data_IF_198487490816
#
_entry.id   IF_198487490816
#
_cell.length_a   1.000
_cell.length_b   1.000
_cell.length_c   1.000
_cell.angle_alpha   90.00
_cell.angle_beta   90.00
_cell.angle_gamma   90.00
#
_symmetry.space_group_name_H-M   'P 1'
#
loop_
_entity.id
_entity.type
_entity.pdbx_description
1 polymer ?
#
# COMPACT_ATOMS: atom_id res chain seq x y z
N UNK A 1 -14.71 -6.31 8.54
CA UNK A 1 -14.27 -5.84 9.88
C UNK A 1 -13.50 -6.32 10.90
N UNK A 2 -12.12 -4.97 10.96
CA UNK A 2 -10.84 -5.85 11.68
C UNK A 2 -11.53 -5.70 13.58
N UNK A 3 -11.57 -6.37 13.61
CA UNK A 3 -12.04 -7.33 15.52
C UNK A 3 -10.86 -6.81 15.76
N UNK A 4 -10.54 -5.74 16.62
CA UNK A 4 -9.34 -5.53 17.10
C UNK A 4 -9.55 -6.16 18.55
N UNK A 5 -8.68 -7.21 18.94
CA UNK A 5 -9.04 -7.57 20.39
C UNK A 5 -9.34 -6.77 21.62
N UNK A 6 -10.43 -6.72 22.30
CA UNK A 6 -10.38 -5.74 23.37
C UNK A 6 -9.56 -6.47 23.97
N UNK A 7 -8.72 -5.14 24.96
CA UNK A 7 -7.48 -5.91 25.38
C UNK A 7 -8.22 -5.79 26.97
N UNK A 8 -7.73 -7.45 27.49
CA UNK A 8 -8.09 -8.03 28.44
C UNK A 8 -7.81 -7.24 30.05
N UNK A 9 -8.79 -6.83 31.10
CA UNK A 9 -8.79 -6.01 32.16
C UNK A 9 -7.08 -6.50 32.90
N UNK A 10 -6.16 -6.81 32.64
CA UNK A 10 -5.12 -7.65 32.51
C UNK A 10 -4.14 -6.67 31.46
N UNK A 11 -4.40 -6.91 30.63
CA UNK A 11 -3.39 -6.29 29.44
C UNK A 11 -4.13 -4.14 29.61
N UNK A 12 -4.92 -3.83 30.41
CA UNK A 12 -5.09 -2.43 30.66
C UNK A 12 -4.52 -1.83 31.67
N UNK A 13 -4.44 -2.78 32.92
CA UNK A 13 -3.67 -2.31 33.94
C UNK A 13 -2.05 -2.12 33.29
N UNK A 14 -1.70 -3.30 32.83
CA UNK A 14 0.04 -3.38 32.30
C UNK A 14 0.28 -2.39 31.56
N UNK A 15 -0.46 -1.78 30.50
CA UNK A 15 -0.45 -1.07 29.27
C UNK A 15 -0.49 0.19 29.75
N UNK A 16 -1.17 0.65 30.59
CA UNK A 16 -1.80 1.90 31.15
C UNK A 16 -1.68 2.18 32.60
N UNK A 17 -2.60 1.33 33.17
CA UNK A 17 -2.17 1.98 35.08
C UNK A 17 -0.73 1.82 35.42
N UNK A 18 -0.06 0.59 34.92
CA UNK A 18 1.06 0.69 36.20
C UNK A 18 2.19 1.84 35.32
N UNK A 19 2.27 2.32 33.98
CA UNK A 19 3.42 3.06 33.61
C UNK A 19 2.43 4.40 34.06
N UNK A 20 1.27 5.06 34.20
CA UNK A 20 0.47 6.02 34.77
C UNK A 20 1.32 6.25 36.10
N UNK A 21 1.10 5.34 36.64
CA UNK A 21 1.45 5.04 38.04
C UNK A 21 3.19 5.00 38.76
N UNK A 22 4.19 4.71 37.34
CA UNK A 22 5.28 5.22 37.62
C UNK A 22 5.30 6.49 37.24
N UNK A 23 5.14 7.19 36.33
CA UNK A 23 5.29 8.80 36.17
C UNK A 23 4.65 9.31 36.66
N UNK A 24 3.58 9.38 37.62
CA UNK A 24 2.91 9.87 38.60
C UNK A 24 4.18 10.12 40.05
N UNK A 25 4.47 9.27 40.15
CA UNK A 25 5.17 8.11 41.61
C UNK A 25 6.24 9.02 41.31
N UNK A 26 7.34 9.01 39.84
CA UNK A 26 8.48 9.60 39.59
C UNK A 26 8.38 11.31 39.66
N UNK A 27 7.27 11.94 39.48
CA UNK A 27 6.93 13.18 39.43
C UNK A 27 6.89 13.75 40.85
N UNK A 28 5.99 13.00 41.53
CA UNK A 28 5.66 13.08 43.04
C UNK A 28 7.31 13.13 44.17
N UNK A 29 7.77 12.41 43.47
CA UNK A 29 9.56 11.74 44.38
C UNK A 29 10.65 13.13 44.10
N UNK A 30 10.73 13.47 42.75
CA UNK A 30 11.23 14.58 42.09
C UNK A 30 10.91 16.01 42.42
N UNK A 31 9.51 16.19 42.43
CA UNK A 31 8.62 17.18 42.93
C UNK A 31 9.09 17.64 44.18
N UNK A 32 8.73 16.65 45.10
CA UNK A 32 8.94 16.24 46.79
C UNK A 32 10.84 16.83 47.31
N UNK A 33 11.32 15.92 46.63
CA UNK A 33 13.08 16.66 46.79
C UNK A 33 13.64 17.80 46.17
N UNK A 34 12.64 18.46 45.57
CA UNK A 34 13.45 19.85 45.10
C UNK A 34 13.06 20.74 46.29
N UNK A 35 11.49 20.66 46.21
CA UNK A 35 10.79 21.39 47.29
C UNK A 35 11.56 21.49 48.61
N UNK A 36 11.91 19.90 48.95
CA UNK A 36 12.69 20.12 50.21
C UNK A 36 14.05 20.43 50.32
N UNK A 37 14.94 20.49 48.62
CA UNK A 37 15.83 21.29 48.53
C UNK A 37 15.94 22.38 48.48
N UNK A 38 15.09 23.17 48.32
CA UNK A 38 15.15 24.73 47.71
C UNK A 38 14.36 25.07 49.68
N UNK A 39 13.82 24.60 50.34
CA UNK A 39 13.36 25.08 51.93
C UNK A 39 14.80 24.86 52.49
N UNK A 40 15.86 25.01 52.75
CA UNK A 40 17.19 23.86 52.94
C UNK A 40 17.17 24.31 54.71
N UNK A 41 16.57 25.29 54.99
CA UNK A 41 16.64 25.47 56.43
C UNK A 41 15.41 25.34 57.73
N UNK A 42 14.54 24.48 56.88
CA UNK A 42 13.33 24.37 57.82
C UNK A 42 12.58 23.06 57.97
N UNK A 43 13.29 22.18 57.22
CA UNK A 43 12.93 20.39 57.41
C UNK A 43 13.76 19.61 58.34
N UNK A 44 12.95 19.02 59.49
CA UNK A 44 13.66 18.22 60.08
C UNK A 44 13.85 17.03 59.61
N UNK A 45 14.83 16.28 59.94
CA UNK A 45 15.65 15.26 59.31
C UNK A 45 14.64 14.18 59.50
N UNK A 46 14.72 13.32 58.15
CA UNK A 46 13.35 12.28 58.33
C UNK A 46 13.93 11.22 59.45
N UNK A 47 12.61 10.83 59.84
CA UNK A 47 13.05 9.43 60.53
C UNK A 47 13.44 8.52 59.83
N UNK A 48 14.52 7.34 60.34
CA UNK A 48 14.98 6.36 59.71
C UNK A 48 13.68 4.92 59.13
N UNK A 49 12.51 4.93 59.71
CA UNK A 49 11.69 4.66 59.19
C UNK A 49 11.33 5.22 57.75
N UNK A 50 10.79 6.59 57.97
CA UNK A 50 10.40 7.42 56.61
C UNK A 50 11.26 7.24 55.87
N UNK A 51 12.81 7.62 56.23
CA UNK A 51 13.24 6.68 54.91
C UNK A 51 13.72 5.84 54.01
N UNK A 52 13.19 4.89 54.65
CA UNK A 52 13.14 3.28 53.99
C UNK A 52 11.91 3.27 53.33
N UNK A 53 10.85 3.64 53.60
CA UNK A 53 9.51 3.66 52.88
C UNK A 53 9.92 4.50 51.89
N UNK A 54 10.77 5.99 52.18
CA UNK A 54 10.90 6.72 50.78
C UNK A 54 11.64 5.61 49.60
N UNK A 55 13.02 5.16 50.46
CA UNK A 55 13.74 4.08 49.06
C UNK A 55 13.10 3.06 48.59
N UNK A 56 11.81 2.31 49.17
CA UNK A 56 10.99 1.54 49.05
C UNK A 56 10.34 1.87 47.54
N UNK A 57 9.67 2.97 48.22
CA UNK A 57 8.65 4.07 46.80
C UNK A 57 9.72 4.09 45.78
N UNK A 58 10.85 4.69 45.74
CA UNK A 58 11.53 4.99 44.79
C UNK A 58 11.93 3.81 43.92
N UNK A 59 12.08 2.87 44.40
CA UNK A 59 12.60 1.33 44.08
C UNK A 59 11.04 0.78 43.30
N UNK A 60 10.23 0.79 43.85
CA UNK A 60 9.43 0.68 43.11
C UNK A 60 8.84 1.99 41.93
N UNK A 61 9.51 2.94 42.04
CA UNK A 61 8.86 4.02 40.75
C UNK A 61 9.69 3.69 39.83
N UNK A 62 11.31 3.26 40.03
CA UNK A 62 12.37 3.14 38.93
C UNK A 62 11.96 1.94 38.32
N UNK A 63 11.22 0.85 39.31
CA UNK A 63 10.53 -0.61 38.55
C UNK A 63 9.98 0.02 37.22
N UNK A 64 8.91 0.90 37.55
CA UNK A 64 7.96 1.18 36.99
C UNK A 64 8.40 1.94 35.42
N UNK A 65 9.83 2.90 35.84
CA UNK A 65 9.94 3.50 34.75
C UNK A 65 10.29 3.20 33.72
N UNK A 66 11.32 2.02 34.22
CA UNK A 66 12.09 0.52 33.21
C UNK A 66 11.27 -0.15 32.86
N UNK A 67 9.82 -0.21 33.32
CA UNK A 67 9.09 -1.03 32.44
C UNK A 67 8.55 -0.30 31.31
N UNK A 68 7.85 0.95 31.67
CA UNK A 68 7.81 2.07 30.54
C UNK A 68 8.85 2.24 29.64
N UNK A 69 10.39 2.02 29.81
CA UNK A 69 11.02 1.32 28.50
C UNK A 69 10.92 0.79 28.02
N UNK A 70 10.60 -0.17 28.88
CA UNK A 70 11.00 -1.77 27.61
C UNK A 70 9.71 -1.43 26.96
N UNK A 71 8.16 -0.99 27.12
CA UNK A 71 6.93 -0.72 26.76
C UNK A 71 7.56 -0.34 25.53
N UNK A 72 8.11 0.85 25.58
CA UNK A 72 8.32 2.15 24.73
C UNK A 72 9.06 1.65 23.48
N UNK A 73 10.31 0.98 23.86
CA UNK A 73 11.29 0.33 22.89
C UNK A 73 10.55 -0.61 21.85
N UNK A 74 9.37 -1.55 22.33
CA UNK A 74 8.83 -2.83 21.80
C UNK A 74 7.56 -1.78 20.58
N UNK A 75 7.59 -0.51 21.34
CA UNK A 75 6.18 -0.23 19.90
C UNK A 75 7.51 0.80 19.28
N UNK A 76 8.49 1.02 19.83
CA UNK A 76 9.38 1.92 18.33
C UNK A 76 9.98 1.25 17.65
N UNK A 77 10.37 -0.03 18.12
CA UNK A 77 10.33 -1.51 17.50
C UNK A 77 9.44 -1.85 15.93
N UNK A 78 8.39 -2.07 16.66
CA UNK A 78 7.29 -2.16 15.88
C UNK A 78 6.98 -1.50 14.95
N UNK A 79 6.59 0.13 14.89
CA UNK A 79 6.07 1.46 14.92
C UNK A 79 7.85 1.44 13.22
N UNK A 80 8.96 0.99 13.55
CA UNK A 80 9.68 1.14 12.55
C UNK A 80 9.61 -0.02 11.49
N UNK A 81 9.41 -1.51 12.44
CA UNK A 81 8.99 -2.41 10.89
C UNK A 81 7.77 -2.33 10.17
N UNK A 82 6.86 -1.83 10.27
CA UNK A 82 5.56 -1.22 10.41
C UNK A 82 5.72 0.02 9.10
N UNK A 83 6.54 1.02 9.12
CA UNK A 83 7.41 1.79 8.32
C UNK A 83 8.18 2.24 7.21
N UNK A 84 8.93 0.78 7.75
CA UNK A 84 9.95 0.00 6.79
C UNK A 84 8.84 -0.54 5.75
N UNK A 85 7.74 -1.74 6.07
CA UNK A 85 7.10 -2.41 5.49
C UNK A 85 6.39 -1.68 4.38
N UNK A 86 5.56 -0.10 5.20
CA UNK A 86 5.08 0.70 4.14
C UNK A 86 5.74 0.99 2.96
N UNK A 87 7.03 1.82 3.48
CA UNK A 87 7.92 2.53 2.37
C UNK A 87 8.25 1.28 1.39
N UNK A 88 8.52 0.13 1.85
CA UNK A 88 8.70 -1.11 0.89
C UNK A 88 7.73 -1.54 0.04
N UNK A 89 6.40 -1.56 0.47
CA UNK A 89 5.30 -1.46 -0.36
C UNK A 89 4.90 -0.47 -1.41
N UNK A 90 4.93 0.64 -0.76
CA UNK A 90 5.21 1.93 -2.58
C UNK A 90 6.16 1.93 -2.98
N UNK A 91 7.51 1.28 -3.04
CA UNK A 91 8.88 1.26 -3.70
C UNK A 91 8.14 -0.49 -4.60
N UNK A 92 7.48 -1.13 -4.15
CA UNK A 92 7.11 -2.68 -5.01
C UNK A 92 5.36 -1.95 -5.90
N UNK A 93 5.44 -1.01 -5.72
CA UNK A 93 3.83 -0.40 -6.46
C UNK A 93 4.18 0.24 -7.77
N UNK A 94 5.16 1.12 -7.56
CA UNK A 94 5.87 2.11 -8.65
C UNK A 94 7.54 1.52 -8.62
N UNK A 95 7.41 1.06 -9.73
CA UNK A 95 8.59 0.65 -10.59
C UNK A 95 9.25 0.44 -11.51
N UNK A 96 10.28 0.45 -11.95
CA UNK A 96 10.77 -0.34 -13.64
C UNK A 96 11.15 -1.42 -13.58
N UNK A 97 10.56 -1.93 -14.73
CA UNK A 97 10.91 -3.66 -14.89
C UNK A 97 11.76 -3.80 -15.46
N UNK A 98 12.84 -4.70 -14.40
CA UNK A 98 14.20 -5.07 -14.84
C UNK A 98 14.36 -5.93 -15.87
N UNK A 99 13.32 -6.63 -16.28
CA UNK A 99 13.63 -7.86 -17.25
C UNK A 99 12.21 -8.12 -18.12
N UNK A 100 11.89 -8.28 -19.23
CA UNK A 100 10.72 -8.65 -19.78
C UNK A 100 9.85 -9.74 -19.03
N UNK A 101 9.00 -9.70 -18.83
CA UNK A 101 8.12 -10.06 -17.87
C UNK A 101 6.54 -11.05 -18.78
N UNK A 102 6.07 -11.78 -18.40
CA UNK A 102 4.98 -12.41 -19.67
C UNK A 102 4.15 -12.08 -18.05
N UNK A 103 2.84 -11.81 -19.01
CA UNK A 103 1.38 -11.25 -17.90
C UNK A 103 0.19 -11.49 -18.79
N UNK A 104 0.36 -12.61 -18.41
CA UNK A 104 -1.24 -13.22 -19.55
C UNK A 104 -0.80 -13.21 -20.35
N UNK A 105 -1.31 -12.73 -21.81
CA UNK A 105 -1.07 -13.15 -23.13
C UNK A 105 -0.25 -11.61 -23.38
N UNK A 106 -0.14 -10.90 -22.64
CA UNK A 106 1.22 -10.13 -23.17
C UNK A 106 2.55 -9.62 -22.54
N UNK A 107 3.72 -9.73 -22.91
CA UNK A 107 4.94 -9.58 -22.59
C UNK A 107 5.05 -8.44 -22.66
N UNK A 108 5.34 -8.03 -20.78
CA UNK A 108 5.51 -6.62 -20.83
C UNK A 108 7.61 -6.26 -20.77
N UNK A 109 7.99 -5.27 -22.07
CA UNK A 109 9.42 -5.02 -22.28
C UNK A 109 10.24 -4.71 -20.87
N UNK A 110 11.18 -5.40 -20.28
CA UNK A 110 12.49 -4.05 -19.59
C UNK A 110 12.24 -3.06 -19.68
N UNK A 111 12.48 -2.78 -18.70
CA UNK A 111 12.57 -1.06 -18.79
C UNK A 111 11.22 -0.48 -18.64
N UNK A 112 10.08 -0.57 -18.47
CA UNK A 112 8.51 -0.24 -18.31
C UNK A 112 8.25 -0.01 -17.18
N UNK A 113 7.33 1.33 -16.95
CA UNK A 113 7.15 1.64 -15.66
C UNK A 113 6.00 1.00 -15.07
N UNK A 114 5.81 0.68 -13.96
CA UNK A 114 4.83 -0.12 -13.65
C UNK A 114 4.14 0.80 -12.91
N UNK A 115 2.88 0.69 -12.41
CA UNK A 115 1.99 0.75 -11.31
C UNK A 115 0.95 -0.36 -11.04
N UNK A 116 0.87 -0.43 -9.71
CA UNK A 116 0.11 -1.91 -9.35
C UNK A 116 -0.22 -1.57 -8.17
N UNK A 117 -1.71 -2.39 -7.60
CA UNK A 117 -2.14 -1.95 -6.21
C UNK A 117 -2.04 -4.02 -5.64
N UNK A 118 -1.59 -4.63 -5.03
CA UNK A 118 -1.53 -5.83 -4.72
C UNK A 118 -1.86 -5.64 -2.76
N UNK A 119 -3.46 -6.22 -2.33
CA UNK A 119 -3.39 -6.34 -1.15
C UNK A 119 -2.90 -7.25 -0.03
N UNK A 120 -2.53 -8.18 -1.33
CA UNK A 120 -1.81 -9.25 -0.18
C UNK A 120 0.00 -9.30 -0.68
N UNK A 121 0.46 -7.90 -1.29
CA UNK A 121 2.17 -7.42 -0.81
C UNK A 121 2.15 -6.90 0.61
N UNK A 122 2.98 -7.71 1.41
CA UNK A 122 3.31 -7.26 2.71
C UNK A 122 4.57 -6.11 2.55
N UNK A 123 5.39 -5.70 1.59
CA UNK A 123 6.44 -5.06 1.47
C UNK A 123 7.45 -5.97 2.05
N UNK A 124 7.68 -7.37 1.64
CA UNK A 124 8.85 -8.14 1.55
C UNK A 124 9.55 -7.60 0.39
N UNK A 125 11.20 -7.56 1.11
CA UNK A 125 12.23 -7.12 0.53
C UNK A 125 12.69 -8.17 -0.68
N UNK A 126 13.04 -9.38 -0.09
CA UNK A 126 13.62 -10.74 -1.19
C UNK A 126 12.40 -11.03 -2.07
N UNK A 127 10.96 -11.21 -2.17
CA UNK A 127 9.96 -11.14 -3.24
C UNK A 127 10.19 -10.91 -4.19
N UNK A 128 10.22 -11.50 -5.30
CA UNK A 128 10.66 -11.24 -6.84
C UNK A 128 9.43 -10.40 -6.85
N UNK A 129 9.70 -9.12 -7.89
CA UNK A 129 8.33 -8.22 -8.25
C UNK A 129 7.68 -9.46 -8.86
N UNK A 130 6.03 -8.60 -8.64
CA UNK A 130 5.18 -9.51 -9.24
C UNK A 130 4.25 -8.63 -10.26
N UNK A 131 3.95 -8.79 -11.20
CA UNK A 131 2.83 -7.68 -11.73
C UNK A 131 1.32 -8.21 -11.10
N UNK A 132 0.79 -8.71 -10.60
CA UNK A 132 -0.10 -8.90 -9.41
C UNK A 132 -0.50 -7.85 -9.33
N UNK A 133 -2.00 -7.61 -9.71
CA UNK A 133 -2.88 -6.32 -9.79
C UNK A 133 -1.92 -5.39 -10.30
N UNK A 134 -1.62 -5.18 -11.19
CA UNK A 134 -1.64 -4.61 -12.41
C UNK A 134 -2.23 -3.53 -12.97
N UNK A 135 -1.91 -2.05 -12.54
CA UNK A 135 -3.41 -1.18 -12.66
C UNK A 135 -2.86 -0.15 -14.02
N UNK A 136 -1.23 0.26 -14.28
CA UNK A 136 -0.98 0.66 -15.32
C UNK A 136 0.74 0.85 -15.60
N UNK A 137 0.84 0.69 -16.42
CA UNK A 137 1.81 0.61 -17.24
C UNK A 137 2.56 1.86 -18.22
N UNK A 138 3.76 2.42 -18.23
CA UNK A 138 4.06 3.73 -19.28
C UNK A 138 5.47 2.27 -19.98
N UNK A 139 5.48 2.41 -21.69
CA UNK A 139 6.23 0.87 -22.07
C UNK A 139 7.51 2.48 -22.09
N UNK A 140 8.63 1.82 -22.34
CA UNK A 140 9.88 2.36 -23.16
C UNK A 140 10.05 2.39 -24.64
N UNK A 141 9.18 1.47 -25.30
CA UNK A 141 9.15 1.35 -26.48
C UNK A 141 7.70 1.35 -26.82
N UNK A 142 7.25 1.51 -27.79
CA UNK A 142 5.84 0.84 -28.57
C UNK A 142 5.79 -0.59 -28.94
N UNK A 143 4.19 -0.80 -28.01
CA UNK A 143 3.87 -2.34 -27.66
C UNK A 143 2.69 -2.81 -28.55
N UNK A 144 2.48 -3.85 -28.82
CA UNK A 144 1.09 -4.35 -29.20
C UNK A 144 0.15 -4.74 -28.22
N UNK A 145 -1.17 -4.38 -28.04
CA UNK A 145 -1.73 -4.33 -27.09
C UNK A 145 -3.07 -3.97 -27.66
N UNK A 146 -4.07 -4.99 -27.36
CA UNK A 146 -5.50 -5.81 -28.21
C UNK A 146 -5.21 -5.18 -29.65
N UNK A 147 -4.21 -5.25 -30.01
CA UNK A 147 -4.28 -5.01 -31.89
C UNK A 147 -3.87 -3.65 -32.41
N UNK A 148 -3.81 -2.86 -31.47
CA UNK A 148 -3.10 -1.32 -31.55
C UNK A 148 -1.98 -0.97 -31.10
N UNK A 149 -0.92 -0.27 -31.41
CA UNK A 149 0.35 -0.01 -31.08
C UNK A 149 0.31 1.00 -30.14
N UNK A 150 0.81 1.13 -28.57
CA UNK A 150 0.61 1.51 -27.71
C UNK A 150 1.92 2.05 -26.59
N UNK A 151 1.83 3.21 -26.64
CA UNK A 151 2.84 3.73 -25.61
C UNK A 151 2.42 3.26 -23.71
N UNK A 152 1.48 3.55 -23.32
CA UNK A 152 1.08 3.41 -21.85
C UNK A 152 -0.10 2.34 -22.12
N UNK A 153 -0.82 2.17 -20.50
CA UNK A 153 -1.94 1.24 -20.33
C UNK A 153 -2.57 1.44 -19.33
N UNK A 154 -3.87 1.81 -19.04
CA UNK A 154 -4.61 1.35 -17.91
C UNK A 154 -5.44 -0.07 -17.91
N UNK A 155 -5.29 -0.32 -16.98
CA UNK A 155 -5.62 -1.96 -17.25
C UNK A 155 -6.80 -1.75 -16.52
N UNK A 156 -7.28 -1.00 -15.71
CA UNK A 156 -8.24 -0.62 -14.78
C UNK A 156 -9.67 -0.62 -15.73
N UNK A 157 -9.59 0.39 -16.54
CA UNK A 157 -10.34 1.03 -16.94
C UNK A 157 -9.87 0.87 -18.50
N UNK A 158 -9.31 -0.38 -18.71
CA UNK A 158 -8.59 -0.49 -20.40
C UNK A 158 -8.77 0.42 -21.66
N UNK A 159 -7.53 1.22 -21.14
CA UNK A 159 -7.35 2.67 -21.67
C UNK A 159 -5.74 2.25 -22.38
N UNK A 160 -5.42 2.79 -23.71
CA UNK A 160 -4.56 2.48 -24.51
C UNK A 160 -3.77 3.83 -25.10
N UNK A 161 -2.82 4.71 -24.50
CA UNK A 161 -2.20 6.09 -25.02
C UNK A 161 -1.65 5.17 -26.22
N UNK A 162 -2.22 5.87 -27.26
CA UNK A 162 -1.51 5.50 -29.04
C UNK A 162 -0.24 5.65 -29.26
N UNK A 163 0.85 5.28 -29.63
CA UNK A 163 2.02 5.67 -29.68
C UNK A 163 2.31 6.01 -31.36
N UNK A 164 1.33 5.97 -32.14
CA UNK A 164 1.05 6.17 -33.45
C UNK A 164 0.11 6.53 -33.82
N UNK A 165 0.01 7.10 -35.49
CA UNK A 165 -1.41 7.26 -35.85
C UNK A 165 -1.50 6.21 -36.54
N UNK A 166 -2.94 5.39 -36.44
CA UNK A 166 -3.27 4.00 -36.50
C UNK A 166 -4.58 3.98 -36.98
N UNK A 167 -5.47 3.04 -37.69
CA UNK A 167 -6.75 2.93 -38.01
C UNK A 167 -6.95 1.42 -37.21
N UNK A 168 -8.04 1.95 -36.60
CA UNK A 168 -8.41 0.85 -35.28
C UNK A 168 -10.41 0.08 -35.52
N UNK A 169 -9.69 -1.06 -35.30
CA UNK A 169 -11.42 -1.72 -35.70
C UNK A 169 -11.31 -2.85 -35.42
N UNK A 170 -12.54 -3.41 -35.26
CA UNK A 170 -13.87 -3.05 -35.43
C UNK A 170 -14.56 -2.25 -34.15
N UNK A 171 -15.17 -0.98 -34.33
CA UNK A 171 -15.88 -0.27 -33.41
C UNK A 171 -16.98 -1.00 -32.79
N UNK A 172 -16.91 -0.62 -31.94
CA UNK A 172 -18.29 -1.12 -31.02
C UNK A 172 -19.08 -0.21 -30.08
N UNK A 173 -20.17 0.02 -30.31
CA UNK A 173 -21.00 0.54 -29.04
C UNK A 173 -22.13 0.01 -28.52
N UNK A 174 -22.15 0.56 -26.89
CA UNK A 174 -23.25 0.16 -26.09
C UNK A 174 -24.38 0.76 -26.61
N UNK A 175 -25.85 -0.42 -27.12
CA UNK A 175 -27.12 -0.39 -27.44
C UNK A 175 -27.99 0.50 -26.00
N UNK A 176 -28.92 0.76 -26.04
CA UNK A 176 -30.04 0.91 -25.05
C UNK A 176 -29.92 0.36 -24.12
N UNK A 177 -30.17 -1.38 -24.32
CA UNK A 177 -30.30 -2.16 -23.25
C UNK A 177 -28.41 -3.14 -23.01
N UNK A 178 -27.44 -1.78 -23.13
CA UNK A 178 -26.07 -2.01 -21.92
C UNK A 178 -25.75 -3.38 -22.68
N UNK A 179 -26.16 -3.56 -24.27
CA UNK A 179 -24.59 -4.52 -24.90
C UNK A 179 -24.18 -3.97 -25.87
N UNK A 180 -23.13 -4.14 -26.03
CA UNK A 180 -21.54 -4.28 -26.90
C UNK A 180 -22.32 -4.82 -28.29
N UNK A 181 -22.96 -3.33 -29.54
CA UNK A 181 -23.01 -4.30 -30.83
C UNK A 181 -22.10 -3.44 -31.63
N UNK A 182 -22.02 -4.24 -32.97
CA UNK A 182 -20.96 -3.86 -33.54
C UNK A 182 -22.26 -2.99 -35.14
N UNK A 183 -23.41 -3.85 -34.99
CA UNK A 183 -24.24 -3.09 -35.97
C UNK A 183 -24.34 -1.85 -36.49
N UNK A 184 -23.94 -1.28 -38.07
CA UNK A 184 -24.20 0.46 -37.88
C UNK A 184 -23.14 1.10 -37.66
N UNK A 185 -21.79 0.56 -36.72
CA UNK A 185 -20.65 1.08 -36.43
C UNK A 185 -19.36 0.97 -37.56
N UNK A 186 -18.21 1.88 -38.18
CA UNK A 186 -17.36 1.91 -38.90
C UNK A 186 -16.86 0.47 -38.40
N UNK A 187 -16.29 0.07 -39.82
CA UNK A 187 -15.38 -0.74 -39.74
C UNK A 187 -14.03 -0.62 -38.73
N UNK A 188 -13.45 0.83 -39.29
CA UNK A 188 -12.05 1.49 -38.72
C UNK A 188 -12.79 2.74 -38.40
N UNK A 189 -11.76 2.98 -37.69
CA UNK A 189 -11.76 4.37 -37.07
C UNK A 189 -10.21 4.84 -37.57
N UNK A 190 -9.99 6.08 -37.96
CA UNK A 190 -8.27 6.85 -37.95
C UNK A 190 -8.19 7.69 -36.37
N UNK A 191 -7.29 6.78 -35.37
CA UNK A 191 -6.71 7.68 -34.51
C UNK A 191 -5.40 7.94 -34.63
N UNK A 192 -5.12 8.96 -34.01
CA UNK A 192 -3.85 9.78 -34.36
C UNK A 192 -2.97 9.34 -32.56
N UNK A 193 -1.63 9.87 -32.91
CA UNK A 193 -0.78 9.59 -32.07
C UNK A 193 -1.00 10.43 -30.51
N UNK A 194 -0.97 9.61 -29.39
CA UNK A 194 -1.22 11.06 -28.07
C UNK A 194 -2.20 10.31 -27.74
N UNK A 195 -3.52 9.92 -28.40
CA UNK A 195 -5.16 9.88 -27.89
C UNK A 195 -5.04 8.66 -27.08
N UNK A 196 -5.99 9.02 -26.45
CA UNK A 196 -6.64 7.54 -26.19
C UNK A 196 -7.48 6.64 -27.00
N UNK A 197 -7.34 5.38 -26.90
CA UNK A 197 -8.14 4.09 -27.28
C UNK A 197 -8.77 3.43 -26.09
N UNK A 198 -9.98 3.34 -26.27
CA UNK A 198 -11.11 3.25 -25.07
C UNK A 198 -11.60 1.93 -25.37
N UNK A 199 -11.36 0.84 -24.52
CA UNK A 199 -11.78 -0.59 -24.75
C UNK A 199 -12.80 -0.92 -23.62
N UNK A 200 -14.04 -2.07 -24.12
CA UNK A 200 -14.40 -3.18 -23.00
C UNK A 200 -13.47 -4.06 -22.87
N UNK A 201 -13.17 -4.44 -21.21
CA UNK A 201 -12.70 -5.51 -21.08
C UNK A 201 -14.03 -6.51 -20.30
N UNK A 202 -14.00 -7.48 -21.15
CA UNK A 202 -14.51 -8.58 -20.48
C UNK A 202 -15.04 -8.91 -19.18
N UNK A 203 -15.57 -8.81 -18.04
CA UNK A 203 -15.39 -9.17 -16.91
C UNK A 203 -15.05 -10.75 -16.82
N UNK A 204 -14.02 -11.10 -15.96
CA UNK A 204 -12.96 -12.26 -15.45
C UNK A 204 -13.95 -12.57 -14.69
N UNK A 205 -14.30 -14.01 -14.88
CA UNK A 205 -15.40 -15.31 -14.04
C UNK A 205 -13.98 -15.18 -12.87
N UNK A 206 -14.97 -15.04 -11.67
CA UNK A 206 -14.05 -15.45 -10.68
C UNK A 206 -15.10 -16.36 -9.82
N UNK A 207 -14.32 -17.66 -9.20
CA UNK A 207 -15.42 -18.45 -7.88
C UNK A 207 -14.82 -17.70 -6.79
N UNK A 208 -15.63 -16.82 -6.25
CA UNK A 208 -15.19 -15.86 -4.91
C UNK A 208 -15.05 -16.82 -3.91
N UNK A 209 -15.90 -18.17 -4.12
CA UNK A 209 -15.41 -19.35 -2.62
C UNK A 209 -14.28 -19.56 -2.75
N UNK A 210 -14.12 -20.22 -4.08
CA UNK A 210 -12.69 -21.11 -3.74
C UNK A 210 -11.48 -20.04 -3.96
N UNK A 211 -11.80 -19.14 -4.04
CA UNK A 211 -10.68 -17.44 -4.32
C UNK A 211 -10.38 -17.12 -3.62
N UNK A 212 -10.88 -16.31 -2.08
CA UNK A 212 -11.67 -16.24 -1.32
C UNK A 212 -9.99 -16.26 -0.16
N UNK A 213 -9.47 -14.95 -0.26
CA UNK A 213 -7.85 -14.37 0.80
C UNK A 213 -7.28 -15.47 -0.35
N UNK A 214 -7.03 -15.70 -1.25
CA UNK A 214 -6.21 -15.95 -2.30
C UNK A 214 -5.37 -14.45 -3.16
N UNK A 215 -4.17 -14.70 -3.46
CA UNK A 215 -3.52 -13.75 -4.16
C UNK A 215 -4.24 -14.44 -5.89
N UNK A 216 -4.20 -13.13 -6.41
CA UNK A 216 -4.52 -13.28 -8.00
C UNK A 216 -3.60 -14.01 -8.77
N UNK A 217 -3.55 -14.80 -9.46
CA UNK A 217 -2.65 -15.28 -10.57
C UNK A 217 -1.71 -14.34 -11.36
N UNK A 218 0.00 -14.49 -11.27
CA UNK A 218 0.54 -13.67 -11.70
C UNK A 218 1.56 -14.30 -13.03
N UNK A 219 2.37 -13.67 -13.78
CA UNK A 219 3.03 -14.12 -14.66
C UNK A 219 1.85 -14.63 -16.14
N UNK A 220 2.67 -15.81 -16.61
CA UNK A 220 1.30 -16.34 -17.72
C UNK A 220 0.33 -16.66 -17.63
N UNK A 221 0.29 -17.46 -16.00
CA UNK A 221 -1.26 -17.63 -15.46
C UNK A 221 -2.09 -16.25 -15.23
N UNK A 222 -1.73 -15.16 -15.28
CA UNK A 222 -2.51 -14.20 -15.15
C UNK A 222 -3.43 -14.49 -16.08
N UNK A 223 -4.92 -13.58 -15.38
CA UNK A 223 -6.26 -13.41 -16.54
C UNK A 223 -5.83 -12.50 -17.53
N UNK A 224 -5.50 -11.43 -17.50
CA UNK A 224 -4.91 -10.23 -18.13
C UNK A 224 -5.05 -10.96 -19.91
N UNK A 225 -6.35 -10.41 -20.54
CA UNK A 225 -6.29 -11.31 -21.58
C UNK A 225 -7.00 -9.71 -22.61
N UNK A 226 -6.00 -9.19 -23.35
CA UNK A 226 -6.29 -7.83 -24.59
C UNK A 226 -6.45 -8.42 -25.75
N UNK A 227 -6.41 -9.84 -25.93
CA UNK A 227 -7.15 -10.20 -27.11
C UNK A 227 -8.61 -10.17 -27.46
N UNK A 228 -9.43 -10.21 -26.26
CA UNK A 228 -10.39 -10.48 -25.90
C UNK A 228 -11.41 -8.97 -25.79
N UNK A 229 -10.24 -7.48 -25.77
CA UNK A 229 -10.81 -6.38 -25.61
C UNK A 229 -11.55 -6.01 -26.73
N UNK A 230 -12.88 -4.96 -27.27
CA UNK A 230 -13.42 -4.41 -27.55
C UNK A 230 -13.59 -2.89 -28.16
N UNK A 231 -13.23 -2.17 -29.00
CA UNK A 231 -12.45 -1.36 -29.35
C UNK A 231 -13.98 -0.52 -29.06
N UNK A 232 -13.94 0.54 -28.55
CA UNK A 232 -15.20 1.86 -28.25
C UNK A 232 -14.85 3.07 -28.32
N UNK A 233 -13.47 3.07 -29.08
CA UNK A 233 -13.14 4.35 -30.03
C UNK A 233 -11.84 5.26 -29.58
N UNK A 234 -11.69 6.52 -29.80
CA UNK A 234 -10.47 7.44 -29.69
C UNK A 234 -11.06 8.48 -29.04
N UNK A 235 -10.57 9.21 -27.86
CA UNK A 235 -10.52 10.35 -27.40
C UNK A 235 -9.21 11.30 -27.06
N UNK A 236 -9.37 12.23 -26.85
CA UNK A 236 -8.54 13.32 -26.23
C UNK A 236 -8.27 13.90 -24.90
N UNK A 237 -8.53 12.29 -24.39
CA UNK A 237 -8.41 12.59 -23.20
C UNK A 237 -7.54 12.83 -22.38
N UNK A 238 -6.98 13.02 -21.25
CA UNK A 238 -5.35 12.94 -20.46
C UNK A 238 -4.76 12.42 -20.91
N UNK A 239 -3.29 12.19 -20.79
CA UNK A 239 -2.74 11.05 -20.98
C UNK A 239 -2.49 10.24 -19.39
N UNK A 240 -1.72 9.30 -20.12
CA UNK A 240 -2.15 7.96 -18.74
C UNK A 240 -0.35 8.09 -18.18
N UNK A 241 -0.83 8.85 -17.16
CA UNK A 241 0.35 9.93 -15.79
C UNK A 241 0.57 8.35 -14.81
N UNK A 242 2.07 7.93 -15.01
CA UNK A 242 2.28 6.70 -13.62
C UNK A 242 2.72 8.00 -12.69
N UNK A 243 2.86 7.54 -11.35
CA UNK A 243 3.45 7.87 -10.18
C UNK A 243 4.75 8.49 -10.67
N UNK A 244 5.97 9.24 -9.85
CA UNK A 244 7.20 8.96 -10.37
C UNK A 244 7.83 7.72 -9.56
N UNK A 245 8.39 6.91 -10.16
CA UNK A 245 9.21 6.15 -9.23
C UNK A 245 10.31 6.81 -8.40
N UNK A 246 10.12 6.36 -7.35
CA UNK A 246 10.69 6.38 -6.06
C UNK A 246 12.30 6.21 -6.33
N UNK A 247 13.35 7.15 -6.06
CA UNK A 247 14.81 6.52 -6.03
C UNK A 247 15.40 6.27 -4.85
N UNK A 248 15.65 4.75 -4.33
CA UNK A 248 15.76 4.57 -3.17
C UNK A 248 16.71 3.81 -3.04
#
# INVERSE_FOLDING_TARGET
MIFAPIPSLLGLLILFVLPLVGIVSTFLLVGGALVRWAGRRRYRPLSRKALAWLWAFASVALLLDVWIGFLTYGLVETSRAVDQAARNRAARQDFMLPRDFQYGELVIPAGSQIHRYDPFDNGEQHLPLALRGLSAVYFPKPVQVAGVSAIAMDVDSARLQLAADQTIGPLFAYNKKGELVRDGQPASVACKQGQIANFDAPLIAYDVVAEFAKPEPDGPAARFKPSQWQFLGCTDDRPINLPQVADF
#
